data_IF_887226251182
#
_entry.id   IF_887226251182
#
_cell.length_a   1.000
_cell.length_b   1.000
_cell.length_c   1.000
_cell.angle_alpha   90.00
_cell.angle_beta   90.00
_cell.angle_gamma   90.00
#
_symmetry.space_group_name_H-M   'P 1'
#
loop_
_entity.id
_entity.type
_entity.pdbx_description
1 polymer ?
#
# COMPACT_ATOMS: atom_id res chain seq x y z
N UNK A 1 0.27 19.34 29.32
CA UNK A 1 1.68 19.23 28.08
C UNK A 1 1.32 18.19 27.31
N UNK A 2 1.31 18.72 26.48
CA UNK A 2 0.95 17.92 24.99
C UNK A 2 2.22 17.47 24.25
N UNK A 3 2.72 16.26 24.42
CA UNK A 3 3.75 15.47 23.94
C UNK A 3 2.93 14.81 22.61
N UNK A 4 3.74 15.60 21.26
CA UNK A 4 3.68 15.25 20.27
C UNK A 4 4.40 13.98 19.71
N UNK A 5 3.91 13.22 19.49
CA UNK A 5 4.53 12.24 18.68
C UNK A 5 4.64 11.96 16.97
N UNK A 6 6.08 12.75 16.45
CA UNK A 6 5.83 12.51 15.22
C UNK A 6 6.84 10.90 14.74
N UNK A 7 5.79 10.67 14.17
CA UNK A 7 6.10 9.15 13.03
C UNK A 7 6.58 9.19 12.00
N UNK A 8 7.86 8.73 11.67
CA UNK A 8 8.75 8.69 10.74
C UNK A 8 8.84 7.30 10.41
N UNK A 9 7.14 6.58 9.25
CA UNK A 9 6.43 5.85 8.97
C UNK A 9 5.53 6.07 8.15
N UNK A 10 5.40 6.14 6.96
CA UNK A 10 4.12 6.53 6.42
C UNK A 10 2.66 5.71 6.13
N UNK A 11 1.64 5.74 5.82
CA UNK A 11 0.36 5.52 6.03
C UNK A 11 0.12 4.07 6.29
N UNK A 12 1.38 3.21 5.57
CA UNK A 12 1.19 1.69 5.60
C UNK A 12 1.50 1.36 7.93
N UNK A 13 2.03 1.75 8.02
CA UNK A 13 2.18 1.75 10.07
C UNK A 13 0.74 2.17 10.52
N UNK A 14 0.24 2.53 9.95
CA UNK A 14 -1.51 3.10 10.23
C UNK A 14 -2.64 2.11 10.02
N UNK A 15 -2.09 1.24 8.88
CA UNK A 15 -2.82 0.23 8.37
C UNK A 15 -2.36 -0.80 9.00
N UNK A 16 -1.38 -1.44 9.38
CA UNK A 16 -1.12 -2.47 10.10
C UNK A 16 -1.60 -1.83 11.66
N UNK A 17 -2.04 -1.34 11.96
CA UNK A 17 -2.15 -1.24 14.00
C UNK A 17 -3.70 -1.28 13.47
N UNK A 18 -4.25 -0.79 12.40
CA UNK A 18 -5.88 -1.38 12.32
C UNK A 18 -6.27 -2.63 11.95
N UNK A 19 -5.57 -3.70 11.93
CA UNK A 19 -6.04 -4.69 11.44
C UNK A 19 -6.55 -5.18 10.62
N UNK A 20 -6.19 -5.95 9.68
CA UNK A 20 -6.97 -6.08 8.77
C UNK A 20 -7.88 -7.52 9.41
N UNK A 21 -9.29 -7.44 9.44
CA UNK A 21 -10.39 -8.38 9.27
C UNK A 21 -10.86 -8.08 10.94
N UNK A 22 -11.48 -7.62 12.14
CA UNK A 22 -12.42 -7.30 12.96
C UNK A 22 -13.39 -7.17 12.50
N UNK A 23 -14.97 -7.91 12.18
CA UNK A 23 -16.65 -6.71 11.73
C UNK A 23 -16.76 -7.08 13.13
N UNK A 24 -16.73 -5.78 14.30
CA UNK A 24 -17.64 -5.15 15.32
C UNK A 24 -18.35 -6.53 16.44
N UNK A 25 -18.60 -5.59 17.65
CA UNK A 25 -19.14 -4.13 17.70
C UNK A 25 -18.67 -3.70 19.24
N UNK A 26 -18.65 -3.07 19.93
CA UNK A 26 -19.18 -2.62 21.29
C UNK A 26 -18.09 -2.71 22.39
N UNK A 27 -17.84 -1.37 22.87
CA UNK A 27 -16.89 -1.98 24.22
C UNK A 27 -17.84 -1.84 26.06
N UNK A 28 -17.87 -1.48 27.07
CA UNK A 28 -18.21 -2.67 27.73
C UNK A 28 -18.95 -2.55 29.42
N UNK A 29 -19.33 -3.80 29.63
CA UNK A 29 -20.03 -3.59 30.92
C UNK A 29 -19.63 -4.56 31.78
N UNK A 30 -19.58 -4.89 33.15
CA UNK A 30 -18.70 -5.25 33.76
C UNK A 30 -19.24 -6.79 34.47
N UNK A 31 -17.86 -7.52 35.05
CA UNK A 31 -18.12 -9.00 34.97
C UNK A 31 -18.65 -9.45 35.99
N UNK A 32 -19.61 -11.06 35.88
CA UNK A 32 -19.88 -11.60 36.53
C UNK A 32 -19.29 -12.80 35.78
N UNK A 33 -18.81 -14.08 36.96
CA UNK A 33 -17.95 -15.16 36.91
C UNK A 33 -18.56 -16.41 36.49
N UNK A 34 -17.93 -17.21 35.23
CA UNK A 34 -17.60 -18.60 35.33
C UNK A 34 -18.64 -19.19 34.87
N UNK A 35 -18.54 -19.61 33.42
CA UNK A 35 -18.38 -21.31 32.98
C UNK A 35 -17.52 -21.75 32.11
N UNK A 36 -16.58 -22.71 32.27
CA UNK A 36 -15.72 -22.86 30.78
C UNK A 36 -16.02 -23.38 29.91
N UNK A 37 -16.75 -22.54 28.81
CA UNK A 37 -16.80 -23.15 27.76
C UNK A 37 -15.68 -24.04 26.57
N UNK A 38 -16.25 -24.83 26.35
CA UNK A 38 -15.44 -26.04 25.56
C UNK A 38 -14.77 -25.02 24.29
N UNK A 39 -13.35 -24.87 24.34
CA UNK A 39 -12.53 -24.65 23.21
C UNK A 39 -12.58 -24.45 22.04
N UNK A 40 -13.59 -23.95 21.21
CA UNK A 40 -14.02 -23.99 20.02
C UNK A 40 -13.05 -24.39 19.02
N UNK A 41 -12.52 -25.58 19.02
CA UNK A 41 -11.63 -25.62 17.99
C UNK A 41 -11.54 -24.71 16.86
N UNK A 42 -10.26 -24.22 16.70
CA UNK A 42 -10.63 -23.21 15.44
C UNK A 42 -10.87 -23.56 14.26
N UNK A 43 -12.50 -23.05 13.51
CA UNK A 43 -13.03 -23.85 12.49
C UNK A 43 -11.90 -23.66 11.14
N UNK A 44 -11.10 -24.69 10.85
CA UNK A 44 -10.52 -24.51 9.72
C UNK A 44 -10.72 -23.31 8.70
N UNK A 45 -9.81 -22.45 8.53
CA UNK A 45 -10.03 -21.08 7.88
C UNK A 45 -10.70 -21.82 6.81
N UNK A 46 -12.08 -20.79 5.97
CA UNK A 46 -12.78 -21.17 5.11
C UNK A 46 -11.64 -20.86 3.83
N UNK A 47 -11.31 -21.77 2.70
CA UNK A 47 -10.53 -21.05 1.86
C UNK A 47 -10.48 -19.44 1.32
N UNK A 48 -9.92 -18.95 1.83
CA UNK A 48 -10.16 -17.35 1.32
C UNK A 48 -10.23 -17.98 0.00
N UNK A 49 -10.67 -16.68 -0.66
CA UNK A 49 -10.97 -16.21 -2.33
C UNK A 49 -10.42 -14.89 -2.57
N UNK A 50 -9.46 -14.63 -3.73
CA UNK A 50 -9.50 -13.58 -4.42
C UNK A 50 -10.81 -12.43 -4.30
N UNK A 51 -10.95 -11.22 -3.50
CA UNK A 51 -11.92 -10.71 -4.02
C UNK A 51 -12.17 -9.67 -5.26
N UNK A 52 -13.20 -9.55 -6.01
CA UNK A 52 -12.84 -9.22 -7.02
C UNK A 52 -12.32 -7.49 -7.29
N UNK A 53 -12.09 -6.72 -6.22
CA UNK A 53 -11.40 -5.97 -6.50
C UNK A 53 -9.75 -6.06 -6.38
N UNK A 54 -9.34 -7.37 -5.63
CA UNK A 54 -7.76 -7.61 -5.86
C UNK A 54 -7.36 -8.45 -6.90
N UNK A 55 -8.51 -9.38 -7.54
CA UNK A 55 -8.19 -9.76 -8.97
C UNK A 55 -8.48 -8.26 -10.32
N UNK A 56 -9.00 -7.39 -9.73
CA UNK A 56 -8.93 -6.40 -10.76
C UNK A 56 -7.52 -5.38 -10.83
N UNK A 57 -7.10 -5.11 -9.51
CA UNK A 57 -6.16 -4.38 -8.62
C UNK A 57 -4.76 -5.41 -9.81
N UNK A 58 -4.82 -6.78 -9.94
CA UNK A 58 -3.93 -7.40 -10.71
C UNK A 58 -3.84 -7.60 -12.02
N UNK A 59 -4.71 -7.09 -12.64
CA UNK A 59 -5.48 -7.13 -13.99
C UNK A 59 -4.77 -5.79 -14.42
N UNK A 60 -4.86 -4.67 -13.92
CA UNK A 60 -4.39 -2.98 -14.06
C UNK A 60 -3.27 -2.42 -13.47
N UNK A 61 -2.83 -3.34 -12.62
CA UNK A 61 -1.39 -2.39 -11.86
C UNK A 61 -0.31 -2.57 -12.91
N UNK A 62 -0.11 -3.93 -13.78
CA UNK A 62 1.08 -3.71 -14.65
C UNK A 62 0.46 -2.60 -15.57
N UNK A 63 -0.30 -2.42 -16.48
CA UNK A 63 -0.44 -1.53 -17.03
C UNK A 63 -0.51 0.33 -16.60
N UNK A 64 -0.55 0.43 -15.09
CA UNK A 64 -0.52 1.28 -14.85
C UNK A 64 1.18 1.59 -14.64
N UNK A 65 1.73 0.62 -14.32
CA UNK A 65 2.85 0.20 -14.34
C UNK A 65 4.08 0.98 -15.06
N UNK A 66 3.91 0.20 -16.45
CA UNK A 66 3.93 0.75 -17.90
C UNK A 66 4.14 1.91 -17.93
N UNK A 67 3.06 2.83 -17.57
CA UNK A 67 2.48 4.19 -18.05
C UNK A 67 3.57 5.13 -16.64
N UNK A 68 3.58 5.08 -15.56
CA UNK A 68 4.75 5.10 -14.70
C UNK A 68 6.02 5.06 -15.30
N UNK A 69 6.75 4.07 -15.72
CA UNK A 69 7.18 3.63 -15.84
C UNK A 69 8.01 4.95 -17.33
N UNK A 70 6.85 4.87 -18.26
CA UNK A 70 7.08 5.89 -19.68
C UNK A 70 7.12 7.21 -19.05
N UNK A 71 5.91 7.39 -18.06
CA UNK A 71 6.78 8.75 -17.33
C UNK A 71 7.73 9.41 -16.61
N UNK A 72 8.41 8.33 -16.28
CA UNK A 72 9.66 8.74 -15.16
C UNK A 72 10.97 8.71 -16.63
N UNK A 73 10.84 7.45 -17.21
CA UNK A 73 11.58 7.70 -18.63
C UNK A 73 11.81 9.65 -19.64
N UNK A 74 10.33 10.00 -19.66
CA UNK A 74 10.36 10.90 -19.86
C UNK A 74 11.20 12.08 -19.30
N UNK A 75 10.73 12.15 -18.11
CA UNK A 75 11.63 12.93 -17.22
C UNK A 75 12.65 12.83 -16.82
N UNK A 76 13.34 11.56 -16.58
CA UNK A 76 14.60 11.44 -16.42
C UNK A 76 15.57 12.01 -18.00
N UNK A 77 14.68 11.98 -19.36
CA UNK A 77 15.06 12.55 -20.22
C UNK A 77 15.43 14.23 -20.21
N UNK A 78 14.81 14.29 -19.53
CA UNK A 78 14.62 15.96 -19.65
C UNK A 78 15.52 16.69 -18.30
N UNK A 79 15.63 15.93 -16.97
CA UNK A 79 16.81 16.05 -16.27
C UNK A 79 17.91 15.67 -16.89
N UNK A 80 18.20 14.48 -18.02
CA UNK A 80 19.19 14.41 -18.54
C UNK A 80 19.81 15.79 -19.38
N UNK A 81 19.31 16.72 -19.49
CA UNK A 81 19.42 17.94 -20.31
C UNK A 81 20.02 19.01 -19.31
N UNK A 82 21.29 18.74 -19.72
CA UNK A 82 21.95 19.47 -18.66
C UNK A 82 22.22 21.29 -19.07
N UNK A 83 21.06 21.66 -20.35
CA UNK A 83 21.45 23.17 -20.80
C UNK A 83 19.73 23.25 -19.68
N UNK A 84 19.03 22.37 -19.64
CA UNK A 84 17.78 22.49 -19.17
C UNK A 84 17.65 23.57 -17.49
N UNK A 85 18.72 23.03 -16.82
CA UNK A 85 18.29 24.21 -15.53
C UNK A 85 19.38 25.27 -15.57
N UNK A 86 20.12 25.89 -16.45
CA UNK A 86 20.30 26.70 -17.27
C UNK A 86 19.50 27.78 -17.86
N UNK A 87 18.72 27.16 -18.62
CA UNK A 87 17.72 28.27 -19.36
C UNK A 87 16.43 28.38 -18.32
N UNK A 88 16.09 27.40 -17.46
CA UNK A 88 14.67 27.82 -16.93
C UNK A 88 14.69 26.46 -15.37
N UNK A 89 15.65 27.16 -14.58
CA UNK A 89 15.68 26.29 -13.14
C UNK A 89 14.18 25.37 -12.72
N UNK A 90 13.09 26.52 -12.85
CA UNK A 90 12.02 26.09 -12.14
C UNK A 90 11.10 25.29 -13.00
N UNK A 91 11.88 24.74 -14.39
CA UNK A 91 11.57 23.25 -15.30
C UNK A 91 12.21 22.43 -14.63
N UNK A 92 13.26 22.69 -14.73
CA UNK A 92 14.46 21.35 -13.79
C UNK A 92 13.74 21.02 -12.49
N UNK A 93 13.46 21.89 -11.63
CA UNK A 93 13.41 21.97 -9.68
C UNK A 93 11.75 20.67 -10.21
N UNK A 94 10.66 21.33 -10.84
CA UNK A 94 9.61 20.92 -11.55
C UNK A 94 9.16 19.66 -12.08
N UNK A 95 10.81 19.14 -12.88
CA UNK A 95 10.92 17.68 -13.52
C UNK A 95 11.45 17.08 -11.76
N UNK A 96 12.13 17.19 -11.50
CA UNK A 96 13.23 16.85 -9.85
C UNK A 96 11.97 16.60 -9.35
N UNK A 97 11.01 16.80 -8.67
CA UNK A 97 9.77 16.45 -7.85
C UNK A 97 9.14 15.88 -8.42
N UNK A 98 8.54 15.95 -9.60
CA UNK A 98 7.57 14.97 -10.64
C UNK A 98 8.62 13.84 -10.77
N UNK A 99 9.48 13.75 -10.99
CA UNK A 99 10.46 12.72 -11.06
C UNK A 99 10.22 11.22 -9.81
N UNK A 100 10.71 12.01 -8.70
CA UNK A 100 10.80 11.65 -7.14
C UNK A 100 9.46 11.29 -6.80
N UNK A 101 7.83 11.62 -7.00
CA UNK A 101 6.55 11.35 -7.19
C UNK A 101 6.34 10.23 -7.79
N UNK A 102 6.81 10.43 -8.96
CA UNK A 102 6.39 9.34 -9.78
C UNK A 102 7.04 7.71 -9.45
N UNK A 103 8.47 8.07 -9.37
CA UNK A 103 8.93 7.02 -8.89
C UNK A 103 8.54 6.19 -7.56
N UNK A 104 7.71 7.31 -6.33
CA UNK A 104 7.17 6.97 -5.13
C UNK A 104 5.83 6.06 -5.65
N UNK A 105 5.18 6.63 -6.68
CA UNK A 105 3.80 5.95 -7.08
C UNK A 105 4.44 4.59 -7.84
N UNK A 106 5.47 4.34 -8.61
CA UNK A 106 5.14 3.10 -9.10
C UNK A 106 5.96 2.04 -8.07
N UNK A 107 7.16 2.34 -7.02
CA UNK A 107 7.38 1.13 -6.19
C UNK A 107 5.68 1.60 -5.38
N UNK A 108 5.11 1.91 -5.21
CA UNK A 108 3.92 1.31 -4.39
C UNK A 108 2.98 0.47 -5.09
N UNK A 109 3.10 0.82 -6.55
CA UNK A 109 1.75 -0.33 -7.52
C UNK A 109 3.11 -1.52 -7.67
N UNK A 110 4.24 -1.69 -7.47
CA UNK A 110 5.10 -2.60 -7.73
C UNK A 110 4.77 -3.46 -6.54
N UNK A 111 4.82 -2.43 -5.08
CA UNK A 111 4.77 -3.63 -3.91
C UNK A 111 2.99 -4.28 -3.67
N UNK A 112 2.23 -3.33 -4.49
CA UNK A 112 1.00 -3.47 -4.33
C UNK A 112 0.61 -5.23 -4.85
N UNK A 113 1.31 -5.37 -6.11
CA UNK A 113 1.04 -6.06 -6.80
C UNK A 113 1.60 -7.06 -6.34
N UNK A 114 2.88 -7.35 -5.86
CA UNK A 114 3.83 -8.29 -5.29
C UNK A 114 2.87 -9.35 -4.00
N UNK A 115 2.09 -7.87 -3.39
CA UNK A 115 1.20 -8.20 -2.11
C UNK A 115 0.04 -9.07 -2.40
N UNK A 116 -0.59 -8.42 -3.64
CA UNK A 116 -1.80 -9.55 -4.56
C UNK A 116 -1.27 -10.87 -4.83
N UNK A 117 0.19 -10.83 -5.77
CA UNK A 117 0.65 -12.23 -6.06
C UNK A 117 0.78 -13.17 -5.17
N UNK A 118 1.20 -12.96 -4.02
CA UNK A 118 1.65 -13.87 -3.04
C UNK A 118 0.15 -14.37 -1.89
N UNK A 119 -1.03 -13.19 -2.01
CA UNK A 119 -2.08 -14.14 -1.64
C UNK A 119 -2.86 -14.80 -2.47
N UNK A 120 -2.19 -14.45 -3.91
CA UNK A 120 -2.91 -15.27 -5.16
C UNK A 120 -2.49 -16.63 -4.76
N UNK A 121 -1.38 -16.71 -4.67
CA UNK A 121 -0.51 -17.92 -4.19
C UNK A 121 -0.78 -18.94 -3.38
N UNK A 122 -0.91 -18.01 -1.78
CA UNK A 122 -1.45 -18.60 -0.28
C UNK A 122 -2.71 -19.25 -0.69
N UNK A 123 -3.71 -18.33 -1.60
CA UNK A 123 -4.86 -19.10 -1.68
C UNK A 123 -5.07 -20.08 -2.87
N UNK A 124 -3.87 -20.66 -3.78
CA UNK A 124 -4.47 -21.46 -4.83
C UNK A 124 -3.82 -22.49 -4.58
N UNK A 125 -2.56 -22.69 -3.38
CA UNK A 125 -1.96 -23.93 -2.75
C UNK A 125 -2.44 -24.04 -1.73
#
# INVERSE_FOLDING_TARGET
EGRWREYAGGYSDMVAQRGYGLSGPLAPEPPKPEKAAPREAARPAAKRKLSFNEKRALETLPARMETLRAELAKLEAALGDADLHRRDPAAFDRATHGYAEKQAELDRAENEWLELEILREEIEG
#
